data_IF_339953521129
#
_entry.id   IF_339953521129
#
_cell.length_a   1.000
_cell.length_b   1.000
_cell.length_c   1.000
_cell.angle_alpha   90.00
_cell.angle_beta   90.00
_cell.angle_gamma   90.00
#
_symmetry.space_group_name_H-M   'P 1'
#
loop_
_entity.id
_entity.type
_entity.pdbx_description
1 polymer ?
#
# COMPACT_ATOMS: atom_id res chain seq x y z
N UNK A 1 26.69 -3.58 -0.50
CA UNK A 1 27.22 -3.10 0.44
C UNK A 1 28.39 -4.27 1.36
N UNK A 2 28.84 -5.41 -0.08
CA UNK A 2 29.29 -6.12 1.39
C UNK A 2 28.54 -7.56 1.39
N UNK A 3 29.41 -8.62 0.96
CA UNK A 3 28.77 -9.75 1.75
C UNK A 3 27.30 -10.32 1.25
N UNK A 4 27.03 -10.04 -0.10
CA UNK A 4 25.85 -9.90 -0.54
C UNK A 4 24.47 -9.09 -0.49
N UNK A 5 25.22 -8.47 0.53
CA UNK A 5 24.06 -7.27 1.42
C UNK A 5 24.12 -6.40 0.63
N UNK A 6 22.54 -6.04 0.09
CA UNK A 6 21.99 -4.66 -0.76
C UNK A 6 21.53 -3.60 -0.04
N UNK A 7 21.19 -2.03 -0.75
CA UNK A 7 20.63 -1.29 0.10
C UNK A 7 19.41 -1.74 -0.90
N UNK A 8 18.12 -0.92 -0.53
CA UNK A 8 16.66 -0.80 -1.52
C UNK A 8 16.13 0.69 -0.72
N UNK A 9 16.01 0.99 -1.72
CA UNK A 9 15.01 2.63 -1.46
C UNK A 9 13.68 2.67 -2.64
N UNK A 10 12.63 3.07 -2.20
CA UNK A 10 11.69 3.13 -2.61
C UNK A 10 10.80 4.92 -2.29
N UNK A 11 10.83 5.45 -3.47
CA UNK A 11 10.05 6.59 -3.26
C UNK A 11 8.71 6.40 -4.54
N UNK A 12 7.87 6.95 -4.19
CA UNK A 12 6.78 6.49 -4.83
C UNK A 12 5.59 7.85 -4.58
N UNK A 13 5.68 8.47 -5.87
CA UNK A 13 4.78 9.91 -5.56
C UNK A 13 2.85 9.34 -6.24
N UNK A 14 2.29 10.24 -5.83
CA UNK A 14 0.79 9.96 -6.28
C UNK A 14 -0.07 11.11 -7.38
N UNK A 15 -0.22 10.52 -8.31
CA UNK A 15 -1.04 11.45 -9.04
C UNK A 15 -2.20 11.22 -9.60
N UNK A 16 -3.04 12.58 -9.77
CA UNK A 16 -4.51 12.08 -10.33
C UNK A 16 -3.95 11.56 -11.87
N UNK A 17 -4.86 11.09 -12.20
CA UNK A 17 -4.42 10.85 -13.70
C UNK A 17 -5.34 11.95 -14.45
N UNK A 18 -6.47 12.73 -14.25
CA UNK A 18 -7.30 13.71 -15.05
C UNK A 18 -6.68 15.05 -15.04
N UNK A 19 -5.86 15.26 -14.16
CA UNK A 19 -5.48 16.99 -14.13
C UNK A 19 -3.99 16.94 -13.29
N UNK A 20 -3.35 16.10 -13.21
CA UNK A 20 -2.03 15.72 -12.60
C UNK A 20 -1.79 16.68 -11.29
N UNK A 21 -2.85 16.78 -10.84
CA UNK A 21 -2.80 17.10 -9.29
C UNK A 21 -2.08 16.28 -8.34
N UNK A 22 -1.31 16.51 -7.04
CA UNK A 22 -1.00 15.84 -6.39
C UNK A 22 -2.12 14.87 -5.03
N UNK A 23 -2.09 13.83 -5.24
CA UNK A 23 -2.77 12.92 -4.41
C UNK A 23 -3.39 12.93 -2.81
N UNK A 24 -1.96 13.67 -2.76
CA UNK A 24 -2.15 14.06 -1.13
C UNK A 24 -1.09 15.13 -0.73
N UNK A 25 -0.66 15.97 0.24
CA UNK A 25 0.11 16.98 0.80
C UNK A 25 1.77 16.51 0.84
N UNK A 26 1.81 15.39 0.93
CA UNK A 26 3.14 14.35 0.73
C UNK A 26 3.22 14.33 -0.90
N UNK A 27 4.77 14.76 -0.97
CA UNK A 27 5.63 14.33 -2.24
C UNK A 27 5.74 13.09 -3.11
N UNK A 28 6.32 12.13 -1.68
CA UNK A 28 6.24 10.37 -1.98
C UNK A 28 4.77 9.59 -1.10
N UNK A 29 3.96 10.21 -1.43
CA UNK A 29 3.02 9.62 -0.17
C UNK A 29 2.29 8.12 -0.79
N UNK A 30 3.07 7.77 -1.68
CA UNK A 30 2.73 6.11 -2.02
C UNK A 30 3.27 4.98 -1.58
N UNK A 31 4.70 5.21 -1.75
CA UNK A 31 5.61 4.31 -0.77
C UNK A 31 7.00 5.80 -0.68
N UNK A 32 7.34 5.22 0.49
CA UNK A 32 8.53 6.25 0.77
C UNK A 32 9.69 5.21 2.09
N UNK A 33 10.33 4.42 1.37
CA UNK A 33 10.86 3.68 2.43
C UNK A 33 12.01 2.91 1.84
N UNK A 34 13.20 2.72 3.19
CA UNK A 34 14.86 2.39 2.83
C UNK A 34 14.55 0.86 3.41
N UNK A 35 15.80 -0.03 3.44
CA UNK A 35 15.44 -1.33 3.69
C UNK A 35 16.94 -1.82 3.10
N UNK A 36 16.91 -3.20 3.89
CA UNK A 36 18.19 -4.04 3.59
C UNK A 36 17.81 -5.14 2.99
N UNK A 37 18.63 -5.61 2.03
CA UNK A 37 18.42 -7.24 1.32
C UNK A 37 19.69 -8.10 1.64
N UNK A 38 19.37 -9.26 1.55
CA UNK A 38 20.44 -10.44 1.53
C UNK A 38 19.66 -11.68 1.18
N UNK A 39 20.46 -12.40 -0.06
CA UNK A 39 19.98 -14.02 -0.79
C UNK A 39 19.70 -14.74 0.74
N UNK A 40 20.74 -14.47 2.08
CA UNK A 40 20.66 -15.64 3.07
C UNK A 40 19.63 -15.38 4.36
N UNK A 41 18.91 -13.65 4.14
CA UNK A 41 18.23 -13.37 5.22
C UNK A 41 16.88 -13.05 4.90
N UNK A 42 17.23 -12.45 3.52
CA UNK A 42 15.25 -11.91 3.32
C UNK A 42 15.52 -10.83 3.01
N UNK A 43 14.67 -9.65 3.47
CA UNK A 43 14.61 -8.22 3.27
C UNK A 43 13.54 -7.33 4.17
N UNK A 44 14.90 -6.63 5.10
CA UNK A 44 14.19 -5.88 5.79
C UNK A 44 13.75 -4.46 5.61
N UNK A 45 12.32 -3.84 5.86
CA UNK A 45 12.41 -2.14 5.29
C UNK A 45 11.41 -1.60 6.05
N UNK A 46 11.85 -0.35 6.45
CA UNK A 46 11.18 0.57 7.39
C UNK A 46 10.58 1.84 6.48
N UNK A 47 9.59 2.54 6.86
CA UNK A 47 9.11 3.84 6.11
C UNK A 47 7.70 3.41 5.98
N UNK A 48 6.74 3.86 5.07
CA UNK A 48 5.99 4.23 4.61
C UNK A 48 5.74 3.15 3.23
N UNK A 49 5.14 2.13 3.32
CA UNK A 49 5.44 0.98 2.54
C UNK A 49 3.60 0.60 2.50
N UNK A 50 3.22 -0.69 1.36
CA UNK A 50 2.56 -1.09 1.33
C UNK A 50 2.25 -2.24 2.44
N UNK A 51 1.16 -2.58 3.08
CA UNK A 51 1.14 -3.70 4.25
C UNK A 51 1.36 -5.16 3.33
N UNK A 52 1.70 -5.82 4.65
CA UNK A 52 2.12 -7.21 4.12
C UNK A 52 0.97 -8.40 3.42
N UNK A 53 -0.46 -7.71 4.01
CA UNK A 53 -1.52 -8.55 3.27
C UNK A 53 -1.87 -8.13 1.99
N UNK A 54 -1.35 -6.96 1.67
CA UNK A 54 -1.58 -7.28 -0.20
C UNK A 54 -1.14 -8.42 -0.81
N UNK A 55 0.06 -8.92 -0.95
CA UNK A 55 0.24 -10.02 -1.66
C UNK A 55 -0.92 -10.96 -1.49
N UNK A 56 -1.64 -11.23 -1.01
CA UNK A 56 -2.80 -12.49 -0.22
C UNK A 56 -3.72 -11.78 -1.33
N UNK A 57 -4.10 -11.30 -1.51
CA UNK A 57 -4.83 -10.28 -2.82
C UNK A 57 -4.33 -10.38 -3.97
N UNK A 58 -3.89 -11.22 -4.80
CA UNK A 58 -3.38 -11.04 -6.20
C UNK A 58 -4.99 -11.00 -6.93
N UNK A 59 -4.96 -10.13 -7.29
CA UNK A 59 -6.34 -9.44 -8.03
C UNK A 59 -5.38 -9.65 -9.68
N UNK A 60 -5.69 -10.54 -10.53
CA UNK A 60 -5.12 -10.97 -11.63
C UNK A 60 -6.21 -9.49 -12.85
N UNK A 61 -7.15 -9.30 -12.12
CA UNK A 61 -7.49 -7.93 -13.14
C UNK A 61 -7.01 -6.70 -13.30
N UNK A 62 -6.39 -6.33 -12.15
CA UNK A 62 -5.45 -5.07 -12.20
C UNK A 62 -6.86 -3.99 -11.66
N UNK A 63 -8.07 -4.36 -10.39
CA UNK A 63 -8.28 -3.41 -9.96
C UNK A 63 -7.44 -3.07 -8.78
N UNK A 64 -6.45 -2.34 -8.70
CA UNK A 64 -6.13 -1.40 -7.74
C UNK A 64 -6.92 -0.56 -7.35
N UNK A 65 -7.28 -0.09 -6.25
CA UNK A 65 -8.76 0.58 -5.05
C UNK A 65 -8.56 2.29 -5.84
N UNK A 66 -7.34 2.41 -6.26
CA UNK A 66 -7.33 3.64 -6.89
C UNK A 66 -8.32 4.40 -8.42
N UNK A 67 -8.68 3.23 -8.90
CA UNK A 67 -8.85 3.35 -10.65
C UNK A 67 -10.47 2.39 -11.29
N UNK A 68 -11.14 1.67 -10.37
CA UNK A 68 -12.35 1.25 -10.84
C UNK A 68 -13.71 1.37 -10.19
N UNK A 69 -14.30 1.90 -11.07
CA UNK A 69 -15.95 2.41 -10.86
C UNK A 69 -16.54 0.95 -10.24
N UNK A 70 -15.93 -0.25 -10.19
CA UNK A 70 -16.50 -1.23 -9.75
C UNK A 70 -16.18 -1.48 -7.91
N UNK A 71 -14.58 -0.98 -8.21
CA UNK A 71 -14.53 -1.09 -6.25
C UNK A 71 -15.04 0.41 -5.77
N UNK A 72 -15.70 1.48 -6.45
CA UNK A 72 -16.26 2.57 -5.74
C UNK A 72 -17.81 1.95 -5.91
N UNK A 73 -18.16 1.02 -6.42
CA UNK A 73 -19.67 1.39 -6.40
C UNK A 73 -20.12 -0.58 -5.67
N UNK A 74 -18.82 -1.66 -6.05
CA UNK A 74 -19.49 -2.47 -5.01
C UNK A 74 -17.73 -3.02 -4.56
N UNK A 75 -17.21 -2.30 -3.75
CA UNK A 75 -16.39 -2.88 -2.88
C UNK A 75 -15.28 -2.05 -1.72
N UNK A 76 -16.21 -0.67 -1.92
CA UNK A 76 -15.23 -0.11 -0.61
C UNK A 76 -15.47 1.35 -0.41
N UNK A 77 -16.55 1.96 -0.92
CA UNK A 77 -16.86 3.24 -0.66
C UNK A 77 -18.66 3.68 -0.29
N UNK A 78 -18.95 3.64 0.73
CA UNK A 78 -20.74 3.63 0.62
C UNK A 78 -20.86 5.43 1.37
N UNK A 79 -21.86 5.96 0.38
CA UNK A 79 -21.98 7.15 1.14
C UNK A 79 -23.27 7.11 2.27
N UNK A 80 -22.88 7.59 3.82
CA UNK A 80 -23.64 7.34 4.66
C UNK A 80 -24.17 8.94 5.20
N UNK A 81 -24.58 8.82 5.52
CA UNK A 81 -25.39 10.12 6.76
C UNK A 81 -24.06 10.85 7.26
N UNK A 82 -23.19 10.08 7.38
CA UNK A 82 -21.95 10.33 7.90
C UNK A 82 -20.85 10.72 6.87
N UNK A 83 -21.20 10.74 5.71
CA UNK A 83 -20.20 11.15 4.33
C UNK A 83 -19.55 9.53 3.77
N UNK A 84 -18.74 9.47 3.46
CA UNK A 84 -17.85 8.49 2.87
C UNK A 84 -16.96 7.51 3.20
N UNK A 85 -17.66 6.29 2.89
CA UNK A 85 -16.38 5.16 4.31
C UNK A 85 -16.54 4.09 3.68
N UNK A 86 -15.23 2.91 3.95
CA UNK A 86 -15.20 1.56 3.81
C UNK A 86 -16.43 0.71 3.76
N UNK A 87 -17.33 -0.44 2.62
CA UNK A 87 -17.86 -1.22 2.94
C UNK A 87 -17.07 -2.10 3.69
N UNK A 88 -17.59 -2.43 4.91
CA UNK A 88 -17.18 -3.50 5.64
C UNK A 88 -18.56 -4.31 6.44
N UNK A 89 -18.02 -5.74 6.16
CA UNK A 89 -19.52 -6.76 6.52
C UNK A 89 -19.01 -6.80 8.10
N UNK A 90 -18.18 -6.19 8.73
CA UNK A 90 -18.30 -5.96 10.17
C UNK A 90 -18.90 -4.69 10.54
N UNK A 91 -19.14 -3.75 9.99
CA UNK A 91 -19.89 -2.65 9.99
C UNK A 91 -19.81 -1.48 10.35
N UNK A 92 -20.19 -0.25 10.69
CA UNK A 92 -19.82 1.10 11.44
C UNK A 92 -18.13 1.29 12.38
N UNK A 93 -17.08 1.59 12.39
CA UNK A 93 -16.16 1.26 12.97
C UNK A 93 -15.12 0.33 13.00
N UNK A 94 -15.27 -0.77 12.02
CA UNK A 94 -14.36 -1.79 11.70
C UNK A 94 -13.13 -1.08 11.33
N UNK A 95 -12.40 -2.05 12.20
CA UNK A 95 -10.72 -1.86 11.71
C UNK A 95 -10.40 -1.78 10.09
N UNK A 96 -10.40 -1.06 9.14
CA UNK A 96 -9.84 -1.53 7.74
C UNK A 96 -8.07 -1.19 7.98
N UNK A 97 -7.44 -2.54 7.38
CA UNK A 97 -5.70 -2.66 7.77
C UNK A 97 -5.80 -1.63 6.33
N UNK A 98 -5.09 -0.37 6.27
CA UNK A 98 -4.69 0.19 5.60
C UNK A 98 -3.85 -0.05 4.28
N UNK A 99 -3.71 0.55 3.07
CA UNK A 99 -3.37 -0.12 2.11
C UNK A 99 -1.72 0.58 2.20
N UNK A 100 -1.61 1.36 2.74
CA UNK A 100 -0.32 2.24 2.83
C UNK A 100 -0.47 2.57 4.27
N UNK A 101 0.80 1.89 5.01
CA UNK A 101 1.50 1.99 6.84
C UNK A 101 2.36 2.70 6.69
N UNK A 102 2.41 4.10 6.93
CA UNK A 102 3.66 4.69 7.53
C UNK A 102 4.02 4.40 8.62
N UNK A 103 5.27 4.78 8.81
CA UNK A 103 5.95 4.50 10.18
C UNK A 103 6.15 3.15 10.34
N UNK A 104 6.00 1.95 9.53
CA UNK A 104 6.16 0.50 9.57
C UNK A 104 7.25 -0.32 9.35
N UNK A 105 7.45 -1.00 9.74
CA UNK A 105 8.68 -2.68 9.70
C UNK A 105 8.07 -3.60 8.85
N UNK A 106 8.46 -4.19 7.66
CA UNK A 106 8.05 -4.95 7.22
C UNK A 106 9.88 -5.89 7.44
N UNK A 107 9.35 -7.35 7.59
CA UNK A 107 10.12 -8.48 6.93
C UNK A 107 9.82 -9.71 5.68
N UNK A 108 10.74 -9.47 5.09
CA UNK A 108 10.03 -10.64 3.78
C UNK A 108 11.49 -12.06 4.37
N UNK A 109 11.10 -13.25 4.35
CA UNK A 109 11.69 -14.30 4.15
C UNK A 109 12.44 -14.34 2.76
N UNK A 110 13.55 -15.34 2.91
CA UNK A 110 14.40 -15.34 1.65
C UNK A 110 13.21 -16.14 1.12
N UNK A 111 13.35 -16.04 -0.60
CA UNK A 111 12.57 -16.77 -1.56
C UNK A 111 13.68 -18.44 -1.40
N UNK A 112 12.66 -19.31 -1.47
CA UNK A 112 13.25 -20.53 -1.59
C UNK A 112 13.05 -21.13 -3.06
#
# INVERSE_FOLDING_TARGET
LGGGLKAEIKLEAGFNADDGTQQAAALFNRESWIGLRSATWGALRIGNQINAMLPLFIDPYGLPVTNSVYTWVGGGIMQTPRGLGSNTDLGPGAATIPVRVPKSITYATPRV
#
